data_IF_636586078208
#
_entry.id   IF_636586078208
#
_cell.length_a   1.000
_cell.length_b   1.000
_cell.length_c   1.000
_cell.angle_alpha   90.00
_cell.angle_beta   90.00
_cell.angle_gamma   90.00
#
_symmetry.space_group_name_H-M   'P 1'
#
loop_
_entity.id
_entity.type
_entity.pdbx_description
1 polymer ?
#
# COMPACT_ATOMS: atom_id res chain seq x y z
N UNK A 1 22.05 3.51 33.89
CA UNK A 1 22.24 4.03 32.52
C UNK A 1 24.04 4.70 32.38
N UNK A 2 24.45 5.08 33.21
CA UNK A 2 26.19 5.71 33.35
C UNK A 2 26.66 4.24 33.20
N UNK A 3 26.61 3.55 33.95
CA UNK A 3 27.08 1.81 34.26
C UNK A 3 27.39 1.23 32.72
N UNK A 4 26.28 1.42 32.04
CA UNK A 4 26.78 0.89 30.90
C UNK A 4 27.39 1.56 29.96
N UNK A 5 27.56 2.68 29.88
CA UNK A 5 28.87 3.30 28.92
C UNK A 5 30.13 3.47 29.27
N UNK A 6 30.16 3.35 30.80
CA UNK A 6 31.57 3.16 31.38
C UNK A 6 32.11 1.52 30.98
N UNK A 7 31.40 0.51 31.39
CA UNK A 7 31.50 -0.64 31.76
C UNK A 7 31.41 -1.42 30.20
N UNK A 8 31.08 -1.17 29.66
CA UNK A 8 30.73 -1.54 27.84
C UNK A 8 31.39 -0.17 26.89
N UNK A 9 31.88 0.29 26.54
CA UNK A 9 32.17 1.69 25.91
C UNK A 9 32.41 0.95 24.22
N UNK A 10 32.95 -0.44 23.97
CA UNK A 10 32.78 -1.14 22.81
C UNK A 10 31.55 -1.42 21.98
N UNK A 11 30.92 -1.77 22.94
CA UNK A 11 29.29 -2.13 22.64
C UNK A 11 28.53 -0.70 21.96
N UNK A 12 28.73 0.19 22.89
CA UNK A 12 28.11 1.57 22.48
C UNK A 12 28.89 2.05 21.43
N UNK A 13 29.75 1.76 21.25
CA UNK A 13 30.59 2.31 19.71
C UNK A 13 30.09 1.70 18.87
N UNK A 14 30.25 0.27 18.61
CA UNK A 14 29.64 -0.45 17.60
C UNK A 14 28.04 0.02 17.46
N UNK A 15 27.04 -0.15 18.15
CA UNK A 15 25.74 0.26 17.90
C UNK A 15 25.27 1.64 17.62
N UNK A 16 26.38 2.64 18.15
CA UNK A 16 26.42 3.62 18.12
C UNK A 16 26.39 4.03 15.78
N UNK A 17 28.10 2.83 15.74
CA UNK A 17 28.09 3.26 14.23
C UNK A 17 27.13 2.43 13.33
N UNK A 18 26.48 1.38 13.95
CA UNK A 18 25.13 0.75 12.69
C UNK A 18 23.65 2.03 12.63
N UNK A 19 23.80 2.76 13.95
CA UNK A 19 22.41 3.14 13.62
C UNK A 19 22.70 4.46 12.82
N UNK A 20 24.60 5.01 12.67
CA UNK A 20 24.89 5.82 11.76
C UNK A 20 24.49 4.93 10.33
N UNK A 21 25.22 4.24 10.62
CA UNK A 21 25.06 3.30 8.81
C UNK A 21 23.73 3.23 8.45
N UNK A 22 22.84 2.77 9.41
CA UNK A 22 21.40 2.95 9.30
C UNK A 22 20.75 3.65 8.77
N UNK A 23 20.70 5.19 9.32
CA UNK A 23 20.28 6.71 9.08
C UNK A 23 21.23 7.12 7.67
N UNK A 24 22.31 6.69 7.69
CA UNK A 24 23.15 6.89 6.45
C UNK A 24 22.66 6.57 5.39
N UNK A 25 22.29 5.05 5.18
CA UNK A 25 21.66 4.28 4.55
C UNK A 25 20.38 4.91 3.59
N UNK A 26 19.31 5.02 4.86
CA UNK A 26 18.05 5.66 4.56
C UNK A 26 18.00 6.85 3.93
N UNK A 27 18.77 7.74 4.58
CA UNK A 27 19.07 9.19 3.84
C UNK A 27 19.41 8.99 2.34
N UNK A 28 20.00 8.29 1.93
CA UNK A 28 20.85 7.89 0.13
C UNK A 28 19.51 7.49 -0.69
N UNK A 29 18.73 6.41 -0.10
CA UNK A 29 17.82 6.00 -0.52
C UNK A 29 16.98 7.18 -0.89
N UNK A 30 16.69 8.03 0.19
CA UNK A 30 15.59 9.07 -0.20
C UNK A 30 16.18 10.13 -0.78
N UNK A 31 17.72 10.35 -1.15
CA UNK A 31 17.72 11.24 -1.86
C UNK A 31 17.85 10.44 -3.29
N UNK A 32 18.41 9.64 -3.51
CA UNK A 32 17.97 8.85 -4.66
C UNK A 32 16.72 8.95 -5.31
N UNK A 33 15.75 8.59 -4.45
CA UNK A 33 14.54 8.70 -4.82
C UNK A 33 14.02 10.12 -5.20
N UNK A 34 14.39 11.08 -4.26
CA UNK A 34 13.92 12.43 -4.76
C UNK A 34 14.79 13.09 -5.92
N UNK A 35 16.06 12.56 -6.20
CA UNK A 35 16.27 13.21 -7.27
C UNK A 35 16.43 12.34 -8.88
N UNK A 36 15.36 10.93 -8.73
CA UNK A 36 14.72 10.70 -9.77
C UNK A 36 15.72 9.50 -10.17
N UNK A 37 16.78 9.12 -9.06
CA UNK A 37 18.08 8.53 -9.76
C UNK A 37 17.70 6.98 -10.00
N UNK A 38 16.29 6.35 -9.70
CA UNK A 38 16.03 4.87 -10.02
C UNK A 38 15.22 5.06 -11.30
N UNK A 39 16.06 4.05 -11.99
CA UNK A 39 15.15 4.06 -13.29
C UNK A 39 14.28 3.19 -13.59
N UNK A 40 13.04 3.31 -14.54
CA UNK A 40 11.78 2.73 -14.54
C UNK A 40 11.69 1.63 -14.61
N UNK A 41 12.75 1.06 -15.17
CA UNK A 41 12.99 -0.41 -15.94
C UNK A 41 13.46 -1.41 -14.56
N UNK A 42 13.06 -0.76 -13.07
CA UNK A 42 13.40 -1.91 -11.96
C UNK A 42 11.99 -1.74 -11.58
N UNK A 43 11.07 -0.91 -11.87
CA UNK A 43 9.43 -1.22 -11.26
C UNK A 43 8.62 -0.36 -12.29
N UNK A 44 8.00 -1.38 -12.95
CA UNK A 44 7.12 -0.69 -13.42
C UNK A 44 6.09 0.17 -13.41
N UNK A 45 5.50 1.02 -13.76
CA UNK A 45 4.88 2.04 -13.54
C UNK A 45 3.41 1.33 -12.21
N UNK A 46 2.78 0.47 -13.15
CA UNK A 46 1.69 -0.22 -12.60
C UNK A 46 1.65 -0.80 -11.55
N UNK A 47 3.05 -1.16 -11.20
CA UNK A 47 3.26 -1.96 -10.02
C UNK A 47 2.85 -0.68 -8.77
N UNK A 48 2.62 -1.72 -7.51
CA UNK A 48 2.73 -1.00 -5.77
C UNK A 48 4.14 -0.44 -5.37
N UNK A 49 5.23 -0.77 -5.75
CA UNK A 49 6.25 -0.84 -5.25
C UNK A 49 7.09 0.87 -5.80
N UNK A 50 6.20 0.97 -7.26
CA UNK A 50 6.61 2.28 -8.03
C UNK A 50 5.92 3.17 -7.37
N UNK A 51 4.68 3.43 -7.14
CA UNK A 51 3.69 4.04 -6.34
C UNK A 51 4.24 4.45 -4.90
N UNK A 52 4.75 3.63 -4.41
CA UNK A 52 5.13 3.62 -2.84
C UNK A 52 6.47 4.77 -3.13
N UNK A 53 7.86 4.61 -3.92
CA UNK A 53 8.26 5.51 -4.12
C UNK A 53 8.01 6.66 -4.43
N UNK A 54 7.14 6.44 -5.57
CA UNK A 54 6.69 7.99 -6.03
C UNK A 54 6.24 8.77 -4.88
N UNK A 55 5.09 8.05 -4.17
CA UNK A 55 4.73 9.13 -3.20
C UNK A 55 5.86 9.48 -1.99
N UNK A 56 6.64 8.41 -1.58
CA UNK A 56 7.91 8.89 -0.84
C UNK A 56 8.77 9.99 -1.52
N UNK A 57 9.00 9.88 -2.64
CA UNK A 57 9.59 11.10 -3.75
C UNK A 57 8.70 12.15 -3.70
N UNK A 58 7.49 12.15 -3.47
CA UNK A 58 6.11 13.26 -3.14
C UNK A 58 6.63 14.13 -2.05
N UNK A 59 6.83 13.29 -1.07
CA UNK A 59 7.09 14.26 0.80
C UNK A 59 8.37 15.49 0.32
N UNK A 60 8.74 15.80 -0.85
CA UNK A 60 10.02 16.68 -0.76
C UNK A 60 10.18 17.54 0.38
N UNK A 61 9.95 18.36 0.59
CA UNK A 61 10.52 19.47 1.58
C UNK A 61 10.32 19.09 3.33
N UNK A 62 9.50 18.17 3.40
CA UNK A 62 9.48 17.73 4.51
C UNK A 62 10.56 17.03 5.11
N UNK A 63 10.71 16.04 4.90
CA UNK A 63 11.60 14.98 4.99
C UNK A 63 13.04 15.54 4.86
N UNK A 64 13.53 16.13 3.38
CA UNK A 64 15.09 17.17 3.89
C UNK A 64 15.12 17.29 5.08
N UNK A 65 13.84 18.32 5.62
CA UNK A 65 14.20 19.52 6.35
C UNK A 65 14.56 18.51 7.48
N UNK A 66 13.81 17.25 7.85
CA UNK A 66 13.81 16.16 9.25
C UNK A 66 15.18 15.28 8.98
N UNK A 67 15.66 15.48 8.40
CA UNK A 67 17.23 14.29 7.62
C UNK A 67 18.19 15.25 7.83
N UNK A 68 18.09 16.85 7.84
CA UNK A 68 19.12 17.70 7.75
C UNK A 68 18.70 17.90 9.22
N UNK A 69 17.79 18.10 10.13
CA UNK A 69 17.87 18.04 11.48
C UNK A 69 18.36 16.84 12.28
N UNK A 70 18.39 15.65 11.81
CA UNK A 70 19.07 14.67 12.17
C UNK A 70 20.15 14.82 12.33
N UNK A 71 20.78 14.93 10.91
CA UNK A 71 22.75 15.16 10.80
C UNK A 71 23.11 16.08 11.88
N UNK A 72 22.18 17.51 11.94
CA UNK A 72 22.41 18.76 12.99
C UNK A 72 22.56 18.18 14.25
N UNK A 73 21.21 17.45 14.96
CA UNK A 73 21.29 16.92 15.84
C UNK A 73 22.68 15.98 16.24
N UNK A 74 22.87 14.94 15.54
CA UNK A 74 24.23 14.18 15.36
C UNK A 74 25.54 15.46 15.57
N UNK A 75 25.73 16.08 15.09
CA UNK A 75 26.63 16.80 14.75
C UNK A 75 26.88 17.78 15.81
N UNK A 76 25.80 18.61 16.29
CA UNK A 76 25.43 19.17 17.62
C UNK A 76 25.79 18.40 19.04
N UNK A 77 25.27 16.72 19.03
CA UNK A 77 25.30 16.05 20.29
C UNK A 77 26.61 15.71 20.66
N UNK A 78 27.59 15.52 19.40
CA UNK A 78 28.49 14.56 19.76
C UNK A 78 29.68 15.89 20.14
N UNK A 79 29.13 16.88 20.39
CA UNK A 79 30.26 17.60 20.86
C UNK A 79 30.38 17.77 22.56
N UNK A 80 29.86 16.76 23.03
CA UNK A 80 29.42 17.07 24.73
C UNK A 80 29.56 15.37 25.06
N UNK A 81 30.27 14.79 26.10
CA UNK A 81 30.52 13.79 26.53
C UNK A 81 29.68 12.68 26.72
N UNK A 82 28.13 12.68 26.62
CA UNK A 82 27.02 11.46 27.05
C UNK A 82 26.43 10.69 25.91
N UNK A 83 27.56 9.77 25.17
CA UNK A 83 27.41 9.09 24.34
C UNK A 83 26.18 8.22 24.60
N UNK A 84 25.80 7.68 25.89
CA UNK A 84 24.35 6.75 25.93
C UNK A 84 23.02 7.33 25.74
N UNK A 85 22.87 9.01 25.88
CA UNK A 85 22.43 9.52 25.86
C UNK A 85 22.11 9.85 24.26
N UNK A 86 22.53 10.04 23.92
CA UNK A 86 22.95 10.15 22.45
C UNK A 86 21.94 9.11 22.18
N UNK A 87 22.25 8.11 22.27
CA UNK A 87 22.23 6.62 21.06
C UNK A 87 20.61 6.25 21.42
N UNK A 88 20.30 6.41 22.77
CA UNK A 88 18.95 6.19 22.94
C UNK A 88 17.93 7.62 22.45
N UNK A 89 18.51 8.77 22.50
CA UNK A 89 17.83 9.43 21.50
C UNK A 89 17.41 9.68 20.39
N UNK A 90 18.66 8.84 19.78
CA UNK A 90 18.95 8.62 18.10
C UNK A 90 17.77 7.47 17.90
N UNK A 91 17.63 6.48 18.51
CA UNK A 91 17.03 5.63 18.12
C UNK A 91 15.06 6.01 18.41
N UNK A 92 15.32 7.09 19.35
CA UNK A 92 13.54 7.47 19.46
C UNK A 92 13.14 8.24 18.12
N UNK A 93 14.11 8.94 18.12
CA UNK A 93 14.00 10.26 16.73
C UNK A 93 13.77 9.33 15.47
N UNK A 94 15.03 8.22 15.43
CA UNK A 94 14.86 7.46 14.17
C UNK A 94 13.34 6.43 14.10
N UNK A 95 12.71 5.63 15.19
CA UNK A 95 11.53 4.72 14.90
C UNK A 95 10.69 6.20 14.92
N UNK A 96 10.00 7.37 15.56
CA UNK A 96 9.14 8.16 15.85
C UNK A 96 9.44 8.66 14.19
N UNK A 97 10.60 8.77 13.39
CA UNK A 97 10.90 9.16 11.92
C UNK A 97 10.14 8.33 11.07
N UNK A 98 10.25 7.03 11.29
CA UNK A 98 9.73 6.01 10.58
C UNK A 98 8.24 5.77 10.52
N UNK A 99 7.72 5.45 12.13
CA UNK A 99 5.96 5.69 12.48
C UNK A 99 5.75 6.79 12.03
N UNK A 100 6.08 8.15 12.15
CA UNK A 100 5.05 9.22 11.62
C UNK A 100 5.14 9.36 10.43
N UNK A 101 6.08 9.11 9.57
CA UNK A 101 6.48 9.96 7.99
C UNK A 101 6.86 8.85 6.89
N UNK A 102 7.44 7.91 7.35
CA UNK A 102 7.72 6.84 6.29
C UNK A 102 6.63 5.63 5.74
N UNK A 103 6.55 4.80 7.30
CA UNK A 103 5.59 3.93 7.36
C UNK A 103 4.35 4.36 6.67
N UNK A 104 3.37 5.37 7.47
CA UNK A 104 2.16 5.97 6.60
C UNK A 104 2.40 6.17 5.33
N UNK A 105 3.32 6.79 5.05
CA UNK A 105 3.29 6.95 3.91
C UNK A 105 3.47 6.06 2.77
N UNK A 106 3.89 4.72 3.53
CA UNK A 106 4.22 3.62 2.21
C UNK A 106 2.78 2.67 2.52
N UNK A 107 2.16 2.97 3.76
CA UNK A 107 0.76 2.15 3.76
C UNK A 107 -0.54 2.75 3.01
N UNK A 108 -0.82 3.75 3.09
CA UNK A 108 -1.42 4.72 2.37
C UNK A 108 -1.24 4.67 0.81
N UNK A 109 -0.29 3.89 0.38
CA UNK A 109 -0.12 3.37 -0.74
C UNK A 109 -0.89 2.17 -1.37
N UNK A 110 -0.60 1.12 -0.21
CA UNK A 110 -0.97 0.07 -0.37
C UNK A 110 -2.67 0.31 0.15
N UNK A 111 -3.58 1.23 0.47
CA UNK A 111 -4.71 0.99 1.17
C UNK A 111 -5.53 1.11 -0.21
N UNK A 112 -6.52 0.57 0.04
CA UNK A 112 -8.10 0.80 -1.12
C UNK A 112 -8.91 1.92 -1.05
N UNK A 113 -8.44 2.58 0.17
CA UNK A 113 -9.47 3.82 0.61
C UNK A 113 -10.18 4.46 -0.13
N UNK A 114 -9.17 4.92 -0.91
CA UNK A 114 -9.72 5.83 -2.07
C UNK A 114 -10.63 5.68 -3.22
N UNK A 115 -9.82 4.34 -3.58
CA UNK A 115 -10.75 3.59 -4.41
C UNK A 115 -12.45 3.05 -3.99
N UNK A 116 -12.40 2.83 -2.63
CA UNK A 116 -13.76 2.54 -1.96
C UNK A 116 -14.68 4.21 -2.15
N UNK A 117 -13.99 4.70 -1.73
CA UNK A 117 -14.93 5.91 -1.67
C UNK A 117 -14.71 6.75 -3.20
N UNK A 118 -14.32 6.47 -4.39
CA UNK A 118 -15.03 6.83 -5.49
C UNK A 118 -16.10 5.37 -5.69
N UNK A 119 -15.71 4.12 -5.71
CA UNK A 119 -17.45 3.14 -5.52
C UNK A 119 -18.16 3.86 -4.92
N UNK A 120 -18.29 4.71 -3.80
CA UNK A 120 -18.72 5.02 -2.59
C UNK A 120 -20.14 6.68 -3.81
N UNK A 121 -19.28 6.74 -4.70
CA UNK A 121 -19.90 8.07 -4.93
C UNK A 121 -20.94 7.85 -6.28
N UNK A 122 -20.39 6.30 -6.90
CA UNK A 122 -20.95 5.74 -7.89
C UNK A 122 -22.24 4.98 -7.64
N UNK A 123 -21.77 4.44 -6.50
CA UNK A 123 -23.41 3.31 -5.78
C UNK A 123 -22.95 3.69 -4.32
N UNK A 124 -23.53 5.03 -4.14
CA UNK A 124 -23.84 5.67 -2.83
C UNK A 124 -24.82 4.52 -1.72
N UNK A 125 -25.70 3.90 -2.29
CA UNK A 125 -26.75 3.12 -1.63
C UNK A 125 -26.61 1.72 -2.28
N UNK A 126 -26.91 0.55 -1.51
CA UNK A 126 -27.36 -0.87 -2.40
C UNK A 126 -26.36 -1.75 -2.45
N UNK A 127 -26.87 -2.85 -2.44
CA UNK A 127 -25.93 -4.06 -2.94
C UNK A 127 -24.56 -4.07 -3.89
N UNK A 128 -23.68 -4.08 -3.56
CA UNK A 128 -22.47 -4.29 -4.51
C UNK A 128 -21.88 -5.82 -4.54
N UNK A 129 -21.55 -6.33 -5.47
CA UNK A 129 -21.65 -7.83 -5.96
C UNK A 129 -20.01 -7.83 -6.34
N UNK A 130 -19.40 -9.09 -5.76
CA UNK A 130 -17.83 -9.26 -6.09
C UNK A 130 -17.39 -10.55 -6.79
N UNK A 131 -17.02 -10.99 -7.09
CA UNK A 131 -16.29 -12.28 -7.97
C UNK A 131 -14.70 -12.48 -7.80
N UNK A 132 -14.83 -13.66 -7.14
CA UNK A 132 -13.17 -14.15 -7.26
C UNK A 132 -12.81 -15.57 -7.69
N UNK A 133 -12.44 -16.09 -8.30
CA UNK A 133 -12.21 -17.82 -8.81
C UNK A 133 -12.32 -18.44 -8.35
N UNK A 134 -12.08 -18.02 -6.49
CA UNK A 134 -12.09 -19.01 -5.63
C UNK A 134 -14.02 -19.60 -4.75
N UNK A 135 -14.28 -18.49 -5.48
CA UNK A 135 -16.21 -18.69 -5.04
C UNK A 135 -16.86 -19.64 -5.81
N UNK A 136 -15.88 -20.14 -6.95
CA UNK A 136 -16.37 -21.56 -8.01
C UNK A 136 -15.72 -22.71 -7.02
N UNK A 137 -15.22 -22.44 -6.19
CA UNK A 137 -15.09 -23.97 -4.96
C UNK A 137 -16.23 -24.43 -3.99
N UNK A 138 -16.51 -25.77 -3.89
CA UNK A 138 -17.71 -25.82 -2.90
C UNK A 138 -16.98 -26.50 -1.19
N UNK A 139 -15.90 -26.00 -1.47
CA UNK A 139 -15.49 -26.61 0.34
C UNK A 139 -14.40 -24.74 0.60
N UNK A 140 -14.87 -23.84 -0.06
CA UNK A 140 -13.88 -22.64 0.44
C UNK A 140 -14.59 -21.90 0.89
N UNK A 141 -14.14 -21.27 1.60
CA UNK A 141 -14.61 -19.91 2.10
C UNK A 141 -14.43 -18.89 1.49
N UNK A 142 -15.86 -18.41 1.16
CA UNK A 142 -15.88 -17.49 0.12
C UNK A 142 -15.08 -16.24 0.48
N UNK A 143 -14.08 -16.28 -0.79
CA UNK A 143 -13.21 -14.61 -0.67
C UNK A 143 -13.60 -13.86 -1.02
N UNK A 144 -13.81 -12.76 -0.42
CA UNK A 144 -13.89 -10.80 -0.34
C UNK A 144 -13.19 -10.33 -0.75
N UNK A 145 -13.63 -9.13 -1.15
CA UNK A 145 -12.60 -8.11 -0.92
C UNK A 145 -12.71 -7.33 0.29
N UNK A 146 -12.25 -7.84 1.47
CA UNK A 146 -12.30 -7.62 2.70
C UNK A 146 -11.88 -6.07 3.11
N UNK A 147 -11.17 -5.45 2.88
CA UNK A 147 -10.48 -4.04 2.53
C UNK A 147 -11.56 -2.99 1.81
N UNK A 148 -12.02 -3.58 0.90
CA UNK A 148 -13.40 -2.94 0.61
C UNK A 148 -14.28 -2.92 0.93
N UNK A 149 -14.42 -3.73 1.33
CA UNK A 149 -16.10 -4.56 1.90
C UNK A 149 -15.83 -3.74 3.05
N UNK A 150 -14.88 -3.42 4.17
CA UNK A 150 -15.03 -2.59 5.31
C UNK A 150 -15.05 -1.36 4.76
N UNK A 151 -14.67 -0.59 4.33
CA UNK A 151 -14.79 0.65 3.76
C UNK A 151 -16.30 0.78 3.05
N UNK A 152 -16.85 0.04 2.78
CA UNK A 152 -18.03 -0.56 1.69
C UNK A 152 -18.80 -0.02 2.44
N UNK A 153 -18.89 -0.34 4.26
CA UNK A 153 -19.86 -0.62 5.22
C UNK A 153 -20.32 -2.13 5.04
N UNK A 154 -20.17 -3.38 4.80
CA UNK A 154 -20.22 -4.84 4.76
C UNK A 154 -21.44 -4.51 4.00
N UNK A 155 -21.23 -4.29 2.60
CA UNK A 155 -22.28 -4.26 1.53
C UNK A 155 -21.86 -4.75 0.60
N UNK A 156 -21.20 -5.54 0.88
CA UNK A 156 -20.32 -6.59 -0.78
C UNK A 156 -20.72 -8.18 -1.09
N UNK A 157 -21.38 -8.38 -1.16
CA UNK A 157 -22.07 -9.58 -1.33
C UNK A 157 -21.63 -10.53 -2.57
N UNK A 158 -21.72 -11.71 -2.78
CA UNK A 158 -21.62 -13.04 -3.57
C UNK A 158 -21.73 -13.27 -4.92
N UNK A 159 -21.48 -12.37 -6.03
CA UNK A 159 -22.27 -12.34 -7.65
C UNK A 159 -22.62 -14.19 -7.82
N UNK A 160 -21.93 -15.22 -7.49
CA UNK A 160 -22.09 -16.48 -7.72
C UNK A 160 -23.14 -17.07 -6.51
N UNK A 161 -23.36 -16.32 -5.93
CA UNK A 161 -24.55 -17.48 -4.95
C UNK A 161 -25.85 -16.90 -5.33
N UNK A 162 -25.90 -15.07 -5.14
CA UNK A 162 -27.16 -14.31 -5.16
C UNK A 162 -27.86 -13.99 -6.73
N UNK A 163 -26.60 -14.45 -7.99
CA UNK A 163 -27.44 -14.18 -8.99
C UNK A 163 -28.24 -13.00 -9.42
N UNK A 164 -28.17 -11.46 -9.01
CA UNK A 164 -28.74 -10.58 -9.01
C UNK A 164 -28.93 -10.32 -10.43
N UNK A 165 -29.89 -9.67 -11.05
CA UNK A 165 -30.69 -9.26 -12.14
C UNK A 165 -29.73 -8.30 -12.82
N UNK A 166 -29.26 -7.15 -11.98
CA UNK A 166 -28.90 -5.70 -11.94
C UNK A 166 -27.64 -5.67 -11.03
N UNK A 167 -27.21 -4.85 -11.27
CA UNK A 167 -26.11 -4.04 -9.99
C UNK A 167 -24.39 -3.84 -10.37
N UNK A 168 -23.89 -3.63 -9.54
CA UNK A 168 -22.38 -3.94 -9.32
C UNK A 168 -21.61 -4.80 -9.17
N UNK A 169 -20.34 -5.55 -10.18
CA UNK A 169 -19.98 -6.57 -10.21
C UNK A 169 -18.30 -5.58 -9.70
N UNK A 170 -17.55 -6.53 -8.25
CA UNK A 170 -16.26 -5.87 -8.20
C UNK A 170 -15.87 -6.89 -8.83
N UNK A 171 -14.18 -7.27 -9.72
CA UNK A 171 -13.73 -8.33 -10.39
C UNK A 171 -12.47 -7.40 -10.41
N UNK A 172 -11.45 -8.92 -10.41
CA UNK A 172 -10.26 -8.77 -11.43
C UNK A 172 -9.79 -8.13 -12.46
N UNK A 173 -9.29 -7.75 -13.30
CA UNK A 173 -9.59 -7.41 -14.41
C UNK A 173 -8.99 -8.99 -15.55
N UNK A 174 -7.81 -9.68 -14.47
CA UNK A 174 -7.97 -10.92 -15.29
C UNK A 174 -8.86 -11.83 -14.85
N UNK A 175 -9.69 -11.92 -14.10
CA UNK A 175 -10.67 -12.84 -13.96
C UNK A 175 -11.80 -12.51 -14.50
N UNK A 176 -12.55 -10.83 -14.68
CA UNK A 176 -13.39 -10.69 -15.69
C UNK A 176 -12.96 -11.05 -17.08
N UNK A 177 -11.52 -10.93 -17.67
CA UNK A 177 -11.24 -11.44 -18.52
C UNK A 177 -11.67 -12.97 -19.00
N UNK A 178 -11.43 -13.70 -18.50
CA UNK A 178 -11.53 -15.07 -18.10
C UNK A 178 -13.30 -15.79 -17.85
N UNK A 179 -14.07 -15.13 -17.34
CA UNK A 179 -15.37 -15.51 -16.90
C UNK A 179 -16.61 -14.59 -17.14
N UNK A 180 -15.95 -13.29 -18.06
CA UNK A 180 -17.36 -12.75 -18.09
C UNK A 180 -17.24 -11.99 -19.25
N UNK A 181 -15.98 -11.95 -20.08
CA UNK A 181 -15.46 -11.47 -21.49
C UNK A 181 -16.74 -12.15 -22.43
N UNK A 182 -17.12 -11.45 -23.23
CA UNK A 182 -18.09 -12.48 -24.38
C UNK A 182 -16.87 -13.79 -25.06
N UNK A 183 -15.93 -13.25 -25.23
CA UNK A 183 -15.02 -14.19 -26.20
C UNK A 183 -14.58 -15.12 -25.04
N UNK A 184 -14.28 -15.52 -23.97
CA UNK A 184 -14.23 -16.24 -23.02
C UNK A 184 -14.83 -18.09 -23.64
N UNK A 185 -13.98 -18.64 -23.37
CA UNK A 185 -14.48 -20.17 -22.86
C UNK A 185 -14.64 -21.02 -22.15
N UNK A 186 -14.26 -19.89 -20.62
CA UNK A 186 -15.08 -19.85 -19.37
C UNK A 186 -16.27 -19.51 -18.34
N UNK A 187 -16.90 -18.88 -19.56
CA UNK A 187 -17.77 -17.69 -19.45
C UNK A 187 -18.98 -18.18 -18.44
N UNK A 188 -18.96 -17.62 -17.33
CA UNK A 188 -19.88 -17.93 -16.40
C UNK A 188 -20.84 -17.81 -16.41
N UNK A 189 -21.88 -16.58 -17.16
CA UNK A 189 -22.95 -15.86 -17.54
C UNK A 189 -23.23 -15.89 -18.99
N UNK A 190 -24.48 -15.84 -19.88
CA UNK A 190 -24.66 -15.57 -21.07
C UNK A 190 -25.49 -14.46 -21.17
N UNK A 191 -25.87 -14.30 -20.39
CA UNK A 191 -27.15 -13.56 -20.36
C UNK A 191 -27.22 -12.15 -19.67
N UNK A 192 -25.99 -11.66 -19.50
CA UNK A 192 -25.53 -10.46 -18.81
C UNK A 192 -24.97 -9.75 -20.02
N UNK A 193 -25.17 -7.98 -19.77
CA UNK A 193 -24.35 -6.81 -20.27
C UNK A 193 -23.25 -6.51 -19.15
N UNK A 194 -21.98 -6.26 -19.45
CA UNK A 194 -20.83 -5.83 -18.04
C UNK A 194 -20.66 -4.11 -19.08
N UNK A 195 -20.87 -3.32 -18.57
CA UNK A 195 -20.26 -1.78 -18.82
C UNK A 195 -19.40 -1.67 -17.29
N UNK A 196 -17.78 -1.25 -18.01
CA UNK A 196 -16.94 -0.39 -17.29
C UNK A 196 -17.26 0.82 -16.70
N UNK A 197 -16.88 0.52 -15.38
CA UNK A 197 -17.68 1.94 -14.31
C UNK A 197 -16.27 3.00 -14.21
N UNK A 198 -15.82 1.94 -13.26
CA UNK A 198 -14.35 2.24 -12.52
C UNK A 198 -13.21 1.53 -12.56
N UNK A 199 -12.15 1.72 -12.99
CA UNK A 199 -10.61 0.49 -12.22
C UNK A 199 -9.70 1.26 -11.74
N UNK A 200 -9.11 0.69 -10.84
CA UNK A 200 -7.91 0.62 -10.54
C UNK A 200 -6.36 1.30 -11.35
N UNK A 201 -6.06 2.83 -10.63
CA UNK A 201 -5.38 3.20 -11.89
C UNK A 201 -3.55 2.51 -11.75
N UNK A 202 -3.68 1.60 -11.23
CA UNK A 202 -2.45 0.27 -10.35
C UNK A 202 -2.71 -0.89 -10.26
N UNK A 203 -1.85 -2.21 -10.36
CA UNK A 203 -2.04 -3.19 -9.49
C UNK A 203 -2.18 -3.25 -8.33
N UNK A 204 -3.36 -3.83 -7.77
CA UNK A 204 -3.66 -3.83 -6.55
C UNK A 204 -2.99 -4.77 -5.37
N UNK A 205 -2.41 -4.52 -4.49
CA UNK A 205 -1.94 -5.16 -3.60
C UNK A 205 -1.36 -6.51 -3.82
N UNK A 206 -2.10 -7.59 -2.88
CA UNK A 206 -1.58 -8.85 -2.96
C UNK A 206 -2.59 -9.27 -4.31
N UNK A 207 -3.16 -8.98 -4.87
CA UNK A 207 -3.81 -9.74 -6.18
C UNK A 207 -2.98 -9.30 -7.58
N UNK A 208 -1.55 -8.51 -7.44
CA UNK A 208 -1.07 -7.85 -8.55
C UNK A 208 -1.75 -7.63 -9.59
N UNK A 209 -3.01 -7.04 -9.99
CA UNK A 209 -3.67 -7.29 -11.11
C UNK A 209 -4.72 -5.44 -10.18
N UNK A 210 -5.50 -5.09 -11.81
CA UNK A 210 -6.51 -3.92 -11.39
C UNK A 210 -7.66 -4.88 -11.11
N UNK A 211 -7.96 -3.82 -10.06
CA UNK A 211 -9.62 -4.25 -9.55
C UNK A 211 -10.55 -3.04 -10.77
N UNK A 212 -11.80 -3.77 -11.31
CA UNK A 212 -12.44 -3.05 -11.79
C UNK A 212 -14.06 -3.30 -11.49
N UNK A 213 -14.77 -1.84 -11.33
CA UNK A 213 -16.08 -2.18 -10.73
C UNK A 213 -16.91 -1.68 -12.41
N UNK A 214 -17.73 -3.04 -12.72
CA UNK A 214 -18.58 -3.46 -14.04
C UNK A 214 -19.67 -2.96 -13.28
N UNK A 215 -20.76 -2.25 -14.20
CA UNK A 215 -22.57 -2.44 -14.24
C UNK A 215 -22.77 -3.39 -14.88
N UNK A 216 -23.61 -4.26 -14.34
CA UNK A 216 -24.44 -5.17 -15.22
C UNK A 216 -25.80 -5.48 -15.46
N UNK A 217 -26.19 -5.65 -16.09
CA UNK A 217 -27.93 -5.88 -16.30
C UNK A 217 -28.35 -7.18 -17.19
N UNK A 218 -29.01 -8.01 -16.89
CA UNK A 218 -29.47 -8.86 -17.46
C UNK A 218 -30.49 -8.84 -18.81
N UNK A 219 -30.19 -9.68 -20.06
CA UNK A 219 -30.76 -9.04 -21.15
C UNK A 219 -31.80 -10.12 -21.47
N UNK A 220 -33.09 -9.45 -21.35
CA UNK A 220 -34.54 -9.87 -21.36
C UNK A 220 -34.93 -10.45 -22.59
#
# INVERSE_FOLDING_TARGET
>A
IKYLADEFPKCCRIFKNVMIGLIFTVFVIHLSLVFGIVPESVYPKKDLDYAMFAALAGYSKITLSVVIIIVAALTFYFSRKKLLTAMIALSIIFFALLDAVYLPTVLNTKSVKRFAADIEKVVPTGNIYSFLPVDLTPDGNPLHFFELDYYLNDRIHLFVKEKPTEGYLIVLKKDFQQYFDKNSESKLVDNYIFDEVLHTDRNYGSFKDIICLMHFEVVK
#
